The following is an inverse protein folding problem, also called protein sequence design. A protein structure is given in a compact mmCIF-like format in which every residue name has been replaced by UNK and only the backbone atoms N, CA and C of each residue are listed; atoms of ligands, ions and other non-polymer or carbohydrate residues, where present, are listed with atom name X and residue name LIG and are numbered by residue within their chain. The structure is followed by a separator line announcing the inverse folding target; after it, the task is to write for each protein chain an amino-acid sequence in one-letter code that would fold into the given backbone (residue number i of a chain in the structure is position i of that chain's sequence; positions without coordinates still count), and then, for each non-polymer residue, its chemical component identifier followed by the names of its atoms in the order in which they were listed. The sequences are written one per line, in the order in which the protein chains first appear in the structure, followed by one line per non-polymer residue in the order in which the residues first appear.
data_IF_308317058621
#
_entry.id   IF_308317058621
#
_cell.length_a   1.000
_cell.length_b   1.000
_cell.length_c   1.000
_cell.angle_alpha   90.00
_cell.angle_beta   90.00
_cell.angle_gamma   90.00
#
_symmetry.space_group_name_H-M   'P 1'
#
loop_
_entity.id
_entity.type
_entity.pdbx_description
1 polymer ?
#
# COMPACT_ATOMS: atom_id res chain seq x y z
N UNK A 1 -1.76 -0.81 10.86
CA UNK A 1 -0.16 -0.08 9.76
C UNK A 1 0.56 0.15 10.82
N UNK A 2 1.95 -0.03 10.56
CA UNK A 2 3.12 0.32 10.94
C UNK A 2 4.15 1.28 10.03
N UNK A 3 4.84 1.55 10.44
CA UNK A 3 5.53 3.01 10.23
C UNK A 3 6.55 2.93 11.06
N UNK A 4 8.10 3.51 10.47
CA UNK A 4 8.68 4.44 11.32
C UNK A 4 8.44 5.86 11.90
N UNK A 5 8.10 6.42 10.38
CA UNK A 5 7.57 8.19 11.08
C UNK A 5 6.44 7.94 10.37
N UNK A 6 5.58 9.11 11.29
CA UNK A 6 4.60 9.26 10.66
C UNK A 6 4.31 10.56 10.38
N UNK A 7 3.39 11.45 9.30
CA UNK A 7 3.39 13.32 9.23
C UNK A 7 1.74 13.23 9.08
N UNK A 8 1.37 14.71 9.16
CA UNK A 8 -0.08 14.56 8.81
C UNK A 8 0.55 16.14 8.40
N UNK A 9 -0.46 16.53 7.13
CA UNK A 9 -0.72 17.91 6.23
C UNK A 9 -2.02 17.76 6.87
N UNK A 10 -1.45 19.64 7.87
CA UNK A 10 -2.86 20.03 8.38
C UNK A 10 -3.45 20.73 7.47
N UNK A 11 -3.40 21.37 6.45
CA UNK A 11 -3.99 21.88 4.68
C UNK A 11 -5.09 20.81 4.41
N UNK A 12 -3.86 20.04 4.38
CA UNK A 12 -5.41 18.82 3.49
C UNK A 12 -5.95 17.55 4.27
N UNK A 13 -5.39 17.53 5.68
CA UNK A 13 -5.41 16.57 6.27
C UNK A 13 -5.55 15.17 6.18
N UNK A 14 -4.01 15.04 4.65
CA UNK A 14 -3.47 13.66 4.27
C UNK A 14 -2.68 13.47 5.44
N UNK A 15 -2.62 11.99 5.58
CA UNK A 15 -1.51 11.17 6.72
C UNK A 15 -0.79 11.09 5.81
N UNK A 16 0.35 10.66 6.20
CA UNK A 16 1.82 9.86 5.99
C UNK A 16 2.46 9.29 6.59
N UNK A 17 2.32 7.88 6.41
CA UNK A 17 3.42 6.65 6.52
C UNK A 17 4.70 6.68 6.20
N UNK A 18 5.60 7.04 6.87
CA UNK A 18 6.70 7.14 5.93
C UNK A 18 8.07 5.97 6.94
N UNK A 19 8.57 5.50 5.81
CA UNK A 19 9.88 4.52 5.93
C UNK A 19 9.62 3.03 6.74
N UNK A 20 10.07 1.75 6.00
CA UNK A 20 9.37 0.91 6.78
C UNK A 20 8.11 0.42 6.74
N UNK A 21 7.10 0.85 5.53
CA UNK A 21 5.74 0.53 6.24
C UNK A 21 4.84 -0.41 5.49
N UNK A 22 4.49 -1.29 6.94
CA UNK A 22 3.57 -2.41 6.87
C UNK A 22 2.50 -2.03 7.01
N UNK A 23 1.25 -2.82 6.06
CA UNK A 23 0.21 -2.76 6.27
C UNK A 23 -0.87 -3.76 5.94
N UNK A 24 -1.34 -4.18 7.14
CA UNK A 24 -2.26 -5.72 6.84
C UNK A 24 -3.48 -5.09 6.87
N UNK A 25 -3.95 -5.90 5.77
CA UNK A 25 -5.66 -5.77 5.22
C UNK A 25 -6.38 -6.90 6.33
N UNK A 26 -7.65 -6.91 6.42
CA UNK A 26 -7.97 -7.72 7.28
C UNK A 26 -8.67 -8.89 6.39
N UNK A 27 -8.61 -9.26 4.78
CA UNK A 27 -8.44 -10.35 4.27
C UNK A 27 -7.11 -11.16 4.77
N UNK A 28 -6.11 -10.48 5.49
CA UNK A 28 -4.45 -11.09 5.67
C UNK A 28 -3.70 -10.83 4.43
N UNK A 29 -4.09 -9.76 3.45
CA UNK A 29 -3.11 -9.67 2.60
C UNK A 29 -1.85 -8.30 2.90
N UNK A 30 -0.61 -8.87 3.12
CA UNK A 30 0.50 -8.03 3.39
C UNK A 30 0.56 -6.94 2.58
N UNK A 31 1.01 -5.55 2.98
CA UNK A 31 1.68 -4.65 1.78
C UNK A 31 2.56 -3.52 2.52
N UNK A 32 3.78 -3.83 1.74
CA UNK A 32 5.15 -3.06 2.53
C UNK A 32 5.15 -2.42 1.28
N UNK A 33 5.86 -1.16 1.70
CA UNK A 33 6.06 0.09 0.86
C UNK A 33 7.40 1.07 1.89
N UNK A 34 8.43 2.00 0.88
CA UNK A 34 8.53 2.96 1.50
C UNK A 34 8.06 4.14 2.09
N UNK A 35 6.68 4.62 1.23
CA UNK A 35 5.89 5.77 2.01
C UNK A 35 4.32 5.43 1.21
N UNK A 36 3.34 5.32 2.40
CA UNK A 36 2.34 5.81 2.29
C UNK A 36 1.69 6.44 2.18
N UNK A 37 0.53 6.94 1.70
CA UNK A 37 0.01 8.51 2.11
C UNK A 37 -1.85 7.52 2.18
N UNK A 38 -2.35 8.09 2.96
CA UNK A 38 -4.26 8.37 2.79
C UNK A 38 -4.37 9.61 2.77
N UNK A 39 -4.65 9.71 1.74
CA UNK A 39 -5.39 11.05 0.88
C UNK A 39 -6.71 11.27 1.03
N UNK A 40 -7.44 12.57 2.28
CA UNK A 40 -8.38 12.65 2.92
C UNK A 40 -9.82 13.11 1.84
N UNK A 41 -9.19 13.54 0.70
CA UNK A 41 -10.14 14.19 -0.23
C UNK A 41 -11.13 13.63 -0.68
N UNK A 42 -10.58 12.14 -1.10
CA UNK A 42 -11.09 10.95 -1.56
C UNK A 42 -10.86 9.66 -0.42
N UNK A 43 -11.02 9.64 0.19
CA UNK A 43 -10.36 8.38 1.32
C UNK A 43 -9.53 7.37 0.74
N UNK A 44 -8.46 7.44 0.11
CA UNK A 44 -8.10 6.55 -0.86
C UNK A 44 -6.91 6.42 -0.01
N UNK A 45 -5.96 5.38 0.07
CA UNK A 45 -4.39 4.67 -0.05
C UNK A 45 -3.94 4.68 -1.16
N UNK A 46 -2.43 5.74 -1.32
CA UNK A 46 -1.79 5.73 -2.11
C UNK A 46 -0.68 5.47 -1.99
N UNK A 47 0.53 5.05 -3.14
CA UNK A 47 1.99 5.39 -2.92
C UNK A 47 2.14 5.50 -4.45
N UNK A 48 3.40 6.35 -4.51
CA UNK A 48 4.67 6.15 -6.10
C UNK A 48 5.32 5.43 -5.56
N UNK A 49 5.56 5.02 -4.52
CA UNK A 49 6.69 4.16 -4.51
C UNK A 49 6.67 2.82 -4.61
N UNK A 50 7.81 2.30 -4.81
CA UNK A 50 7.58 0.50 -5.05
C UNK A 50 7.15 0.12 -3.70
N UNK A 51 6.60 -0.71 -4.15
CA UNK A 51 5.03 -1.74 -3.42
C UNK A 51 5.01 -3.13 -3.59
N UNK A 52 4.85 -3.83 -2.75
CA UNK A 52 5.00 -5.25 -2.34
C UNK A 52 3.83 -5.73 -2.10
N UNK A 53 2.92 -6.62 -2.84
CA UNK A 53 1.79 -6.97 -2.10
C UNK A 53 1.88 -8.69 -1.84
N UNK A 54 1.75 -9.15 -0.40
CA UNK A 54 1.71 -10.63 -0.85
C UNK A 54 0.21 -11.07 -0.21
N UNK A 55 -0.70 -11.33 -0.94
CA UNK A 55 -1.76 -12.00 -0.41
C UNK A 55 -1.68 -13.47 -0.73
N UNK A 56 -3.00 -14.47 -0.27
CA UNK A 56 -3.31 -15.67 -0.14
C UNK A 56 -2.81 -16.14 -1.60
N UNK A 57 -2.88 -15.62 -2.64
CA UNK A 57 -2.95 -16.43 -3.66
C UNK A 57 -1.54 -16.27 -4.33
N UNK A 58 -0.96 -14.66 -4.54
CA UNK A 58 0.26 -14.53 -5.39
C UNK A 58 0.71 -13.44 -4.28
N UNK A 59 1.97 -12.97 -4.97
CA UNK A 59 2.56 -12.05 -4.74
C UNK A 59 3.10 -10.76 -5.79
N UNK A 60 2.79 -9.76 -5.75
CA UNK A 60 2.79 -8.64 -6.72
C UNK A 60 3.63 -8.04 -6.28
N UNK A 61 4.52 -6.89 -6.94
CA UNK A 61 5.30 -5.83 -6.95
C UNK A 61 4.90 -4.92 -8.36
N UNK A 62 5.58 -3.65 -7.65
CA UNK A 62 5.69 -2.38 -8.95
C UNK A 62 5.68 -1.13 -8.40
N UNK A 63 5.11 -0.13 -9.26
CA UNK A 63 5.45 1.08 -8.59
C UNK A 63 3.58 1.75 -9.41
N UNK A 64 3.01 2.84 -8.24
CA UNK A 64 1.91 3.46 -8.14
C UNK A 64 0.87 2.56 -7.45
N UNK A 65 0.49 2.67 -6.79
CA UNK A 65 -0.51 1.90 -5.70
C UNK A 65 -1.92 2.81 -5.51
N UNK A 66 -2.82 2.83 -5.77
CA UNK A 66 -3.64 3.30 -5.59
C UNK A 66 -5.05 1.88 -4.77
N UNK A 67 -5.51 2.47 -3.99
CA UNK A 67 -6.60 1.90 -3.07
C UNK A 67 -7.58 2.22 -1.94
N UNK A 68 -8.78 1.54 -1.64
CA UNK A 68 -9.42 2.28 -0.77
C UNK A 68 -9.03 1.64 1.00
N UNK A 69 -9.52 1.71 1.72
CA UNK A 69 -9.49 2.02 3.24
C UNK A 69 -8.76 0.03 3.96
N UNK A 70 -10.04 -0.32 3.23
CA UNK A 70 -10.06 -1.67 3.62
C UNK A 70 -8.73 -2.60 2.83
N UNK A 71 -8.34 -1.82 1.85
CA UNK A 71 -7.58 -2.60 0.97
C UNK A 71 -7.85 -3.47 0.39
N UNK A 72 -9.28 -3.76 -0.21
CA UNK A 72 -9.80 -4.37 -0.90
C UNK A 72 -9.81 -4.70 -2.14
N UNK A 73 -10.02 -3.29 -2.64
CA UNK A 73 -10.55 -2.81 -4.53
C UNK A 73 -8.83 -2.03 -4.38
N UNK A 74 -7.66 -2.58 -4.89
CA UNK A 74 -6.34 -1.93 -5.36
C UNK A 74 -6.00 -2.04 -6.89
N UNK A 75 -5.05 -0.98 -6.91
CA UNK A 75 -4.51 -1.19 -8.24
C UNK A 75 -3.08 -0.76 -8.19
N UNK A 76 -2.64 -1.74 -8.71
CA UNK A 76 -0.92 -0.89 -9.16
C UNK A 76 -1.07 -0.67 -10.80
N UNK A 77 -0.26 0.31 -10.90
CA UNK A 77 -0.53 0.98 -12.00
C UNK A 77 0.83 0.49 -13.54
N UNK A 78 1.88 0.28 -12.80
CA UNK A 78 3.25 -0.14 -12.92
C UNK A 78 3.99 -1.80 -12.47
N UNK A 79 3.07 -2.55 -12.46
CA UNK A 79 3.64 -4.42 -12.09
C UNK A 79 5.04 -4.35 -13.27
N UNK A 80 5.54 -4.81 -11.59
CA UNK A 80 7.19 -5.17 -12.30
C UNK A 80 7.14 -6.83 -12.16
N UNK A 81 6.20 -7.07 -11.35
CA UNK A 81 6.34 -8.66 -11.00
C UNK A 81 5.18 -9.11 -10.41
N UNK A 82 4.61 -10.44 -11.03
CA UNK A 82 4.01 -10.98 -10.74
C UNK A 82 4.03 -12.52 -10.33
N UNK A 83 4.00 -13.26 -9.74
CA UNK A 83 4.17 -14.97 -8.84
C UNK A 83 3.17 -15.62 -8.46
N UNK A 84 2.27 -16.85 -8.44
CA UNK A 84 1.40 -17.31 -7.55
C UNK A 84 2.62 -17.50 -6.45
N UNK A 85 1.14 -17.71 -5.22
CA UNK A 85 1.90 -17.99 -3.56
C UNK A 85 2.63 -19.58 -3.71
N UNK A 86 1.63 -20.61 -4.53
CA UNK A 86 1.96 -22.08 -5.02
C UNK A 86 3.15 -21.89 -5.64
N UNK A 87 3.77 -20.94 -6.46
CA UNK A 87 5.08 -20.84 -6.95
C UNK A 87 6.70 -20.63 -5.98
N UNK A 88 5.87 -20.28 -5.02
CA UNK A 88 7.31 -19.31 -4.03
C UNK A 88 7.64 -20.36 -3.11
#
# INVERSE_FOLDING_TARGET
LTAKKGRVDDATRDLYAIDSVIVVSDSGSTITTDELKWRNSDKKIVSDKFVTIISTKEKIQGYGFESDQHIQNYVIYNITYVTKRDSL
#
